data_IF_955076989358
#
_entry.id   IF_955076989358
#
_cell.length_a   1.000
_cell.length_b   1.000
_cell.length_c   1.000
_cell.angle_alpha   90.00
_cell.angle_beta   90.00
_cell.angle_gamma   90.00
#
_symmetry.space_group_name_H-M   'P 1'
#
loop_
_entity.id
_entity.type
_entity.pdbx_description
1 polymer ?
#
# COMPACT_ATOMS: atom_id res chain seq x y z
N UNK A 1 -37.46 33.60 -1.96
CA UNK A 1 -37.15 33.20 -0.24
C UNK A 1 -37.37 32.17 0.25
N UNK A 2 -37.18 31.51 0.53
CA UNK A 2 -36.75 30.42 1.52
C UNK A 2 -37.39 30.72 3.21
N UNK A 3 -38.51 30.60 3.43
CA UNK A 3 -39.15 30.86 4.87
C UNK A 3 -38.27 29.68 5.70
N UNK A 4 -37.36 30.53 6.69
CA UNK A 4 -36.49 28.92 7.33
C UNK A 4 -37.67 28.80 8.23
N UNK A 5 -37.42 27.13 8.26
CA UNK A 5 -38.34 26.23 8.85
C UNK A 5 -37.55 26.38 10.50
N UNK A 6 -38.12 27.03 11.55
CA UNK A 6 -37.73 26.84 12.27
C UNK A 6 -38.18 25.66 13.50
N UNK A 7 -37.32 24.20 14.42
CA UNK A 7 -38.62 23.32 15.08
C UNK A 7 -38.79 24.22 16.40
N UNK A 8 -40.45 23.99 16.20
CA UNK A 8 -41.00 24.12 17.47
C UNK A 8 -40.91 23.52 18.53
N UNK A 9 -40.02 24.09 20.11
CA UNK A 9 -39.68 23.23 20.80
C UNK A 9 -39.80 23.72 22.24
N UNK A 10 -41.24 24.42 22.23
CA UNK A 10 -41.96 24.92 23.80
C UNK A 10 -42.20 23.83 24.95
N UNK A 11 -42.44 22.01 24.15
CA UNK A 11 -42.72 21.41 24.76
C UNK A 11 -41.42 20.23 25.60
N UNK A 12 -41.81 19.43 25.90
CA UNK A 12 -40.61 18.56 26.57
C UNK A 12 -39.51 18.99 27.18
N UNK A 13 -39.61 20.28 28.27
CA UNK A 13 -38.29 20.78 28.38
C UNK A 13 -37.78 19.21 29.44
N UNK A 14 -36.59 19.63 29.49
CA UNK A 14 -35.73 18.48 30.62
C UNK A 14 -35.93 18.82 31.95
N UNK A 15 -36.19 17.68 32.31
CA UNK A 15 -37.01 17.87 34.14
C UNK A 15 -38.25 17.74 34.42
N UNK A 16 -39.17 18.21 33.53
CA UNK A 16 -40.52 18.02 33.11
C UNK A 16 -40.67 16.43 32.77
N UNK A 17 -41.08 15.31 32.91
CA UNK A 17 -41.35 14.02 32.93
C UNK A 17 -41.02 13.67 31.03
N UNK A 18 -39.84 13.93 30.84
CA UNK A 18 -39.14 13.38 29.49
C UNK A 18 -39.84 13.66 28.31
N UNK A 19 -40.03 12.74 27.00
CA UNK A 19 -40.62 13.23 26.08
C UNK A 19 -42.16 12.84 26.18
N UNK A 20 -42.81 13.14 26.60
CA UNK A 20 -44.71 12.38 27.07
C UNK A 20 -45.32 12.93 25.98
N UNK A 21 -45.09 14.36 25.42
CA UNK A 21 -46.06 15.18 24.37
C UNK A 21 -45.36 14.80 23.24
N UNK A 22 -46.67 14.46 22.50
CA UNK A 22 -46.53 14.24 20.82
C UNK A 22 -46.49 15.53 20.10
N UNK A 23 -45.83 16.40 20.49
CA UNK A 23 -45.83 17.66 19.73
C UNK A 23 -44.29 18.11 19.57
N UNK A 24 -44.44 18.47 17.87
CA UNK A 24 -43.01 19.06 17.67
C UNK A 24 -42.04 17.68 17.04
N UNK A 25 -40.78 17.46 17.79
CA UNK A 25 -39.63 16.34 16.48
C UNK A 25 -39.86 15.62 18.10
N UNK A 26 -40.47 14.90 18.52
CA UNK A 26 -40.92 13.54 19.55
C UNK A 26 -40.42 12.67 19.27
N UNK A 27 -40.36 11.95 17.77
CA UNK A 27 -40.14 11.12 17.31
C UNK A 27 -38.22 10.77 17.44
N UNK A 28 -37.51 11.75 16.81
CA UNK A 28 -36.33 11.72 16.81
C UNK A 28 -35.55 11.88 18.21
N UNK A 29 -36.41 12.83 18.90
CA UNK A 29 -36.00 12.85 20.64
C UNK A 29 -36.37 12.02 21.18
N UNK A 30 -37.12 11.04 21.03
CA UNK A 30 -37.14 9.58 22.00
C UNK A 30 -36.38 8.79 21.24
N UNK A 31 -35.89 8.68 20.22
CA UNK A 31 -34.84 7.77 19.64
C UNK A 31 -33.35 7.83 20.26
N UNK A 32 -33.51 9.54 20.47
CA UNK A 32 -32.26 10.17 21.30
C UNK A 32 -32.16 9.89 22.31
N UNK A 33 -33.36 9.76 23.26
CA UNK A 33 -33.19 9.78 24.90
C UNK A 33 -33.05 8.26 25.19
N UNK A 34 -33.71 7.16 24.15
CA UNK A 34 -33.11 6.06 24.34
C UNK A 34 -32.10 5.14 23.88
N UNK A 35 -30.92 5.97 23.10
CA UNK A 35 -29.52 5.82 23.07
C UNK A 35 -28.61 6.31 23.51
N UNK A 36 -28.92 7.51 24.09
CA UNK A 36 -27.80 8.63 24.84
C UNK A 36 -28.83 9.02 26.32
N UNK A 37 -29.94 8.56 26.64
CA UNK A 37 -30.42 8.91 27.90
C UNK A 37 -30.74 10.70 28.09
N UNK A 38 -30.82 11.53 26.82
CA UNK A 38 -31.10 12.84 26.74
C UNK A 38 -31.70 12.81 25.48
N UNK A 39 -33.17 13.62 25.45
CA UNK A 39 -33.90 13.80 24.27
C UNK A 39 -32.96 15.05 23.45
N UNK A 40 -32.62 16.22 24.07
CA UNK A 40 -32.08 17.52 23.48
C UNK A 40 -30.71 17.82 23.69
N UNK A 41 -30.74 18.20 24.57
CA UNK A 41 -29.51 18.94 25.79
C UNK A 41 -28.81 18.25 26.62
N UNK A 42 -27.91 17.99 27.18
CA UNK A 42 -27.11 17.42 28.24
C UNK A 42 -26.93 19.46 29.03
N UNK A 43 -27.21 19.26 30.12
CA UNK A 43 -26.87 20.43 30.64
C UNK A 43 -25.29 20.45 30.99
N UNK A 44 -24.58 21.51 30.44
CA UNK A 44 -23.36 21.40 30.54
C UNK A 44 -22.72 22.14 32.05
N UNK A 45 -23.78 22.24 32.72
CA UNK A 45 -23.44 22.71 34.12
C UNK A 45 -24.74 22.19 35.04
N UNK A 46 -23.80 21.60 36.27
CA UNK A 46 -24.99 20.51 37.28
C UNK A 46 -25.33 22.21 38.19
N UNK A 47 -26.73 22.45 37.76
CA UNK A 47 -28.01 22.98 38.27
C UNK A 47 -27.84 22.47 39.97
N UNK A 48 -26.88 21.73 40.99
CA UNK A 48 -27.52 21.05 41.94
C UNK A 48 -26.73 21.82 43.18
N UNK A 49 -26.39 23.04 42.99
CA UNK A 49 -25.87 23.55 44.49
C UNK A 49 -26.19 25.24 43.60
N UNK A 50 -27.28 25.62 43.12
CA UNK A 50 -28.13 27.03 43.61
C UNK A 50 -28.82 26.86 44.66
N UNK A 51 -28.42 27.12 46.12
CA UNK A 51 -28.76 27.50 47.21
C UNK A 51 -29.08 28.69 47.39
N UNK A 52 -29.99 29.49 46.57
CA UNK A 52 -30.52 30.68 47.02
C UNK A 52 -29.41 32.25 47.20
N UNK A 53 -28.20 32.01 46.13
CA UNK A 53 -27.47 33.39 45.96
C UNK A 53 -27.94 34.49 45.31
N UNK A 54 -27.97 35.33 45.67
CA UNK A 54 -28.27 36.78 44.42
C UNK A 54 -27.24 36.93 43.74
N UNK A 55 -26.03 36.29 44.13
CA UNK A 55 -24.87 36.90 43.41
C UNK A 55 -23.72 35.48 42.55
N UNK A 56 -24.11 35.76 41.56
CA UNK A 56 -23.23 35.26 40.15
C UNK A 56 -21.84 34.43 40.43
N UNK A 57 -22.01 33.35 41.44
CA UNK A 57 -20.95 32.73 41.51
C UNK A 57 -20.09 32.39 39.99
N UNK A 58 -19.01 32.74 40.08
CA UNK A 58 -17.85 31.49 38.97
C UNK A 58 -18.53 29.80 38.93
N UNK A 59 -19.17 29.70 38.13
CA UNK A 59 -19.47 27.92 37.73
C UNK A 59 -18.25 27.69 37.46
N UNK A 60 -17.26 26.79 38.03
CA UNK A 60 -16.23 25.80 37.44
C UNK A 60 -16.97 24.86 36.60
N UNK A 61 -16.36 25.90 35.48
CA UNK A 61 -16.78 24.65 34.22
C UNK A 61 -16.06 23.46 33.77
N UNK A 62 -16.31 22.76 34.49
CA UNK A 62 -16.25 21.06 34.35
C UNK A 62 -17.16 20.88 33.60
N UNK A 63 -16.71 21.68 32.52
CA UNK A 63 -17.60 21.04 31.33
C UNK A 63 -17.75 19.69 31.20
N UNK A 64 -18.60 19.13 31.59
CA UNK A 64 -18.77 17.31 31.73
C UNK A 64 -18.83 17.09 30.29
N UNK A 65 -17.77 16.10 29.74
CA UNK A 65 -17.72 15.95 27.97
C UNK A 65 -19.23 15.26 27.66
N UNK A 66 -19.75 15.68 26.72
CA UNK A 66 -20.34 14.81 25.85
C UNK A 66 -20.14 13.66 25.27
N UNK A 67 -21.25 12.69 24.97
CA UNK A 67 -20.36 11.85 24.25
C UNK A 67 -21.40 12.42 23.15
N UNK A 68 -20.60 12.77 21.96
CA UNK A 68 -21.47 13.28 20.95
C UNK A 68 -21.24 12.43 19.70
N UNK A 69 -20.84 11.26 19.74
CA UNK A 69 -20.27 10.19 18.58
C UNK A 69 -21.94 9.69 18.26
N UNK A 70 -22.56 8.82 19.55
CA UNK A 70 -23.74 7.98 18.83
C UNK A 70 -25.02 9.51 18.38
N UNK A 71 -24.56 10.98 18.66
CA UNK A 71 -25.59 11.80 18.47
C UNK A 71 -25.67 12.09 16.44
N UNK A 72 -24.41 12.04 16.15
CA UNK A 72 -24.03 12.72 14.65
C UNK A 72 -23.53 11.62 14.19
N UNK A 73 -23.19 10.34 14.13
CA UNK A 73 -22.97 9.24 13.46
C UNK A 73 -24.01 8.06 13.62
N UNK A 74 -25.38 8.43 13.21
CA UNK A 74 -25.65 6.97 13.22
C UNK A 74 -25.49 5.72 12.68
N UNK A 75 -25.05 5.14 14.03
CA UNK A 75 -24.53 3.70 13.37
C UNK A 75 -25.61 2.77 13.80
N UNK A 76 -26.31 1.94 13.14
CA UNK A 76 -27.23 0.85 13.81
C UNK A 76 -25.94 -0.33 13.78
N UNK A 77 -26.72 -1.19 15.26
CA UNK A 77 -25.37 -2.28 15.24
C UNK A 77 -24.99 -3.43 14.15
N UNK A 78 -25.77 -2.74 12.77
CA UNK A 78 -25.59 -3.87 11.71
C UNK A 78 -24.46 -3.24 10.88
N UNK A 79 -24.27 -2.01 10.92
CA UNK A 79 -23.38 -1.03 10.28
C UNK A 79 -21.97 -0.98 10.68
N UNK A 80 -21.73 -1.40 12.19
CA UNK A 80 -20.22 -0.69 12.80
C UNK A 80 -19.63 -1.88 12.44
N UNK A 81 -18.82 -2.48 11.22
CA UNK A 81 -17.72 -3.48 11.30
C UNK A 81 -16.95 -2.87 12.60
N UNK A 82 -16.93 -4.35 13.51
CA UNK A 82 -16.25 -4.23 14.92
C UNK A 82 -14.70 -3.89 14.59
N UNK A 83 -13.94 -3.49 15.29
CA UNK A 83 -12.55 -3.10 15.29
C UNK A 83 -11.84 -4.54 14.27
N UNK A 84 -12.24 -5.68 15.02
CA UNK A 84 -11.64 -7.01 14.38
C UNK A 84 -12.06 -7.67 13.29
N UNK A 85 -12.97 -6.74 12.52
CA UNK A 85 -13.47 -7.00 11.15
C UNK A 85 -12.32 -6.04 10.17
N UNK A 86 -11.59 -4.77 10.39
CA UNK A 86 -11.20 -4.28 10.03
C UNK A 86 -9.55 -4.93 9.49
N UNK A 87 -10.01 -5.55 8.48
CA UNK A 87 -8.87 -5.79 7.01
C UNK A 87 -8.94 -5.27 5.98
N UNK A 88 -7.55 -5.14 5.50
CA UNK A 88 -7.46 -4.74 3.98
C UNK A 88 -7.81 -5.35 2.98
N UNK A 89 -8.58 -4.91 1.94
CA UNK A 89 -8.45 -5.46 0.92
C UNK A 89 -7.66 -6.37 0.43
N UNK A 90 -5.89 -6.10 0.33
CA UNK A 90 -4.82 -7.38 0.36
C UNK A 90 -4.73 -8.38 1.04
N UNK A 91 -4.75 -7.88 2.56
CA UNK A 91 -4.74 -9.24 3.76
C UNK A 91 -6.39 -10.29 3.21
N UNK A 92 -7.83 -9.46 3.01
CA UNK A 92 -8.75 -10.59 2.64
C UNK A 92 -8.16 -11.44 1.15
N UNK A 93 -7.78 -10.73 0.58
CA UNK A 93 -7.48 -11.28 -1.22
C UNK A 93 -6.27 -12.18 -1.24
N UNK A 94 -5.28 -12.05 -0.51
CA UNK A 94 -4.15 -12.87 -0.54
C UNK A 94 -3.54 -13.09 1.12
N UNK A 95 -4.62 -14.16 1.35
CA UNK A 95 -4.31 -15.49 2.40
C UNK A 95 -3.07 -16.14 2.49
N UNK A 96 -2.48 -16.36 3.45
CA UNK A 96 -1.56 -17.51 3.03
C UNK A 96 -2.27 -18.85 2.78
N UNK A 97 -1.89 -19.33 1.76
CA UNK A 97 -2.66 -20.66 1.24
C UNK A 97 -2.29 -21.83 1.88
N UNK A 98 -1.73 -21.95 2.66
CA UNK A 98 -1.81 -23.11 4.30
C UNK A 98 -2.80 -22.21 5.15
N UNK A 99 -3.35 -21.58 5.64
CA UNK A 99 -4.07 -20.71 6.73
C UNK A 99 -5.76 -21.59 6.16
N UNK A 100 -5.77 -23.02 7.31
CA UNK A 100 -7.00 -24.12 6.54
C UNK A 100 -7.81 -23.52 7.63
N UNK A 101 -7.71 -22.52 8.49
CA UNK A 101 -9.03 -21.85 9.31
C UNK A 101 -10.15 -21.36 8.37
N UNK A 102 -10.78 -22.57 8.43
CA UNK A 102 -12.58 -21.70 8.21
C UNK A 102 -12.96 -21.20 8.02
N UNK A 103 -13.02 -19.93 6.84
CA UNK A 103 -13.39 -19.50 6.16
C UNK A 103 -13.27 -18.93 4.86
N UNK A 104 -14.01 -18.89 4.15
CA UNK A 104 -14.22 -17.85 2.64
C UNK A 104 -14.21 -18.91 1.21
N UNK A 105 -14.18 -19.89 1.29
CA UNK A 105 -13.72 -20.48 0.32
C UNK A 105 -14.75 -21.95 -0.26
N UNK A 106 -15.67 -21.97 -0.13
CA UNK A 106 -16.86 -22.90 -0.34
C UNK A 106 -16.74 -24.27 -1.69
N UNK A 107 -16.14 -23.57 -2.56
CA UNK A 107 -15.29 -24.38 -3.72
C UNK A 107 -13.94 -23.65 -4.24
N UNK A 108 -13.11 -24.83 -3.36
CA UNK A 108 -11.41 -24.80 -4.01
C UNK A 108 -10.91 -26.12 -4.34
N UNK A 109 -10.13 -26.32 -5.67
CA UNK A 109 -9.55 -27.36 -5.28
C UNK A 109 -8.82 -28.31 -4.08
N UNK A 110 -9.35 -29.06 -3.68
CA UNK A 110 -8.34 -29.83 -2.44
C UNK A 110 -7.16 -31.30 -3.27
N UNK A 111 -6.06 -30.60 -2.87
CA UNK A 111 -5.09 -31.40 -2.93
C UNK A 111 -5.03 -33.03 -3.18
N UNK A 112 -5.58 -33.62 -3.30
CA UNK A 112 -6.16 -35.00 -3.25
C UNK A 112 -4.85 -35.76 -3.95
N UNK A 113 -4.17 -36.70 -3.46
CA UNK A 113 -3.39 -37.40 -3.29
C UNK A 113 -3.77 -38.45 -4.65
N UNK A 114 -3.45 -38.53 -5.75
CA UNK A 114 -4.18 -40.11 -5.77
C UNK A 114 -3.37 -41.21 -5.81
N UNK A 115 -2.26 -41.66 -5.11
CA UNK A 115 -1.36 -42.35 -4.08
C UNK A 115 -1.72 -43.17 -2.81
N UNK A 116 -2.46 -44.09 -3.12
CA UNK A 116 -2.93 -44.64 -1.73
C UNK A 116 -1.66 -45.42 -0.90
N UNK A 117 -2.03 -45.48 0.46
CA UNK A 117 -0.96 -45.74 1.31
C UNK A 117 0.42 -46.88 0.53
N UNK A 118 0.10 -47.58 0.14
CA UNK A 118 0.81 -49.10 -0.42
C UNK A 118 1.84 -48.31 -1.56
N UNK A 119 0.78 -47.62 -2.55
CA UNK A 119 1.34 -46.66 -3.34
C UNK A 119 2.70 -45.81 -3.18
N UNK A 120 2.03 -45.08 -2.18
CA UNK A 120 2.93 -44.11 -1.97
C UNK A 120 4.85 -44.81 -1.17
N UNK A 121 4.01 -45.99 -0.48
CA UNK A 121 5.26 -46.54 0.21
C UNK A 121 6.20 -47.18 -1.05
N UNK A 122 5.67 -47.64 -1.87
CA UNK A 122 6.32 -48.21 -3.10
C UNK A 122 7.27 -47.33 -3.82
N UNK A 123 6.65 -46.02 -4.18
CA UNK A 123 7.00 -44.97 -4.90
C UNK A 123 8.54 -44.67 -3.72
N UNK A 124 8.09 -44.42 -2.58
CA UNK A 124 9.14 -44.14 -1.86
C UNK A 124 10.40 -44.99 -1.83
N UNK A 125 10.02 -46.40 -2.07
CA UNK A 125 11.29 -47.43 -1.88
C UNK A 125 12.21 -47.35 -3.58
N UNK A 126 11.17 -47.37 -4.41
CA UNK A 126 11.98 -47.30 -5.44
C UNK A 126 12.81 -45.99 -5.88
N UNK A 127 12.44 -44.24 -5.37
CA UNK A 127 13.26 -43.32 -5.22
C UNK A 127 14.52 -43.71 -4.17
N UNK A 128 14.43 -44.65 -3.57
CA UNK A 128 15.51 -44.85 -2.89
C UNK A 128 16.19 -45.91 -3.28
N UNK A 129 15.70 -46.69 -4.12
CA UNK A 129 16.95 -47.72 -5.39
C UNK A 129 17.22 -47.02 -6.41
N UNK A 130 16.60 -45.69 -6.76
CA UNK A 130 17.20 -45.62 -7.70
C UNK A 130 18.34 -44.73 -7.66
N UNK A 131 18.00 -43.83 -6.03
CA UNK A 131 19.21 -43.21 -5.52
C UNK A 131 20.47 -43.59 -5.67
N UNK A 132 20.70 -45.00 -5.30
CA UNK A 132 21.48 -45.94 -5.65
C UNK A 132 22.70 -46.04 -6.73
N UNK A 133 23.49 -45.51 -6.52
CA UNK A 133 24.16 -45.31 -8.12
C UNK A 133 24.52 -46.96 -8.57
N UNK A 134 23.74 -47.30 -9.90
CA UNK A 134 24.28 -48.81 -10.69
C UNK A 134 25.88 -48.68 -10.78
N UNK A 135 25.68 -49.59 -10.01
CA UNK A 135 27.47 -50.83 -10.24
C UNK A 135 27.60 -50.10 -12.25
N UNK A 136 28.88 -49.76 -12.48
CA UNK A 136 29.23 -49.41 -13.74
C UNK A 136 29.06 -50.62 -14.37
N UNK A 137 28.14 -51.04 -15.71
CA UNK A 137 28.28 -51.80 -16.33
C UNK A 137 29.27 -51.88 -17.50
N UNK A 138 29.77 -53.01 -17.48
CA UNK A 138 31.34 -53.27 -18.24
C UNK A 138 30.77 -52.47 -19.88
N UNK A 139 32.29 -51.68 -20.07
CA UNK A 139 31.24 -50.44 -21.41
C UNK A 139 31.07 -51.89 -22.60
N UNK A 140 30.18 -51.53 -23.23
CA UNK A 140 29.00 -52.57 -24.60
C UNK A 140 29.83 -51.85 -25.39
N UNK A 141 30.79 -52.18 -25.77
CA UNK A 141 31.28 -51.44 -27.36
C UNK A 141 31.32 -50.20 -27.63
N UNK A 142 32.21 -49.65 -27.48
CA UNK A 142 32.25 -47.88 -27.47
C UNK A 142 32.05 -48.09 -29.46
N UNK A 143 30.58 -47.68 -29.71
CA UNK A 143 30.20 -47.28 -30.56
C UNK A 143 30.23 -45.63 -30.86
N UNK A 144 31.62 -44.79 -31.46
CA UNK A 144 31.45 -42.60 -31.74
C UNK A 144 29.70 -43.21 -32.71
N UNK A 145 29.04 -42.72 -32.53
CA UNK A 145 28.16 -42.29 -32.77
C UNK A 145 28.36 -40.68 -33.34
N UNK A 146 28.37 -40.79 -34.56
CA UNK A 146 27.98 -39.00 -34.52
C UNK A 146 27.25 -38.74 -34.21
N UNK A 147 26.98 -38.24 -33.33
CA UNK A 147 25.62 -37.17 -33.13
C UNK A 147 26.05 -35.94 -34.05
N UNK A 148 25.77 -35.93 -35.02
CA UNK A 148 25.36 -34.21 -36.19
C UNK A 148 24.05 -33.73 -35.30
N UNK A 149 25.00 -32.95 -34.34
CA UNK A 149 23.71 -32.01 -33.99
C UNK A 149 23.94 -30.80 -34.99
N UNK A 150 23.01 -30.66 -36.08
CA UNK A 150 22.57 -30.09 -37.15
C UNK A 150 22.47 -28.64 -36.54
N UNK A 151 22.42 -28.44 -34.68
CA UNK A 151 22.23 -26.98 -34.22
C UNK A 151 23.40 -27.55 -32.94
N UNK A 152 25.09 -27.25 -33.35
CA UNK A 152 26.19 -27.03 -32.16
C UNK A 152 25.97 -25.51 -31.24
N UNK A 153 26.76 -25.04 -30.10
CA UNK A 153 26.61 -23.81 -29.97
C UNK A 153 26.86 -23.24 -30.49
N UNK A 154 25.98 -22.35 -31.14
CA UNK A 154 26.80 -20.86 -31.82
C UNK A 154 28.48 -20.49 -31.39
N UNK A 155 28.87 -20.53 -32.68
CA UNK A 155 29.89 -19.95 -32.96
C UNK A 155 29.94 -18.20 -32.82
N UNK A 156 29.99 -17.71 -31.42
CA UNK A 156 29.76 -16.55 -30.83
C UNK A 156 30.71 -15.33 -31.69
N UNK A 157 31.90 -15.78 -31.58
CA UNK A 157 32.97 -15.28 -32.37
C UNK A 157 32.71 -14.27 -33.72
N UNK A 158 31.84 -15.25 -33.95
CA UNK A 158 31.19 -14.39 -35.84
C UNK A 158 30.89 -13.00 -35.33
N UNK A 159 29.95 -12.67 -33.98
CA UNK A 159 29.55 -12.07 -33.30
C UNK A 159 30.18 -10.67 -33.23
N UNK A 160 31.50 -11.17 -32.47
CA UNK A 160 32.70 -10.23 -31.89
C UNK A 160 33.24 -9.07 -32.94
N UNK A 161 33.27 -9.47 -34.09
CA UNK A 161 34.45 -8.99 -35.01
C UNK A 161 33.07 -8.28 -36.44
N UNK A 162 31.96 -8.63 -36.09
CA UNK A 162 31.30 -8.03 -37.03
C UNK A 162 30.81 -7.21 -37.33
N UNK A 163 31.29 -6.18 -37.90
CA UNK A 163 31.03 -4.18 -38.13
C UNK A 163 29.41 -4.40 -38.06
N UNK A 164 28.97 -3.48 -37.00
CA UNK A 164 27.26 -2.93 -37.56
C UNK A 164 27.25 -2.42 -37.96
N UNK A 165 26.45 -2.18 -39.08
CA UNK A 165 25.56 -1.58 -40.21
C UNK A 165 25.19 -0.40 -39.33
N UNK A 166 25.49 0.97 -39.72
CA UNK A 166 24.61 1.74 -38.78
C UNK A 166 23.14 2.51 -40.02
N UNK A 167 22.03 3.13 -39.17
CA UNK A 167 21.21 3.85 -39.97
C UNK A 167 21.86 4.28 -41.02
N UNK A 168 22.76 5.13 -40.85
CA UNK A 168 23.08 6.30 -42.39
C UNK A 168 24.78 5.81 -42.37
N UNK A 169 25.42 5.68 -42.69
CA UNK A 169 26.74 5.04 -43.14
C UNK A 169 27.78 6.29 -43.85
N UNK A 170 26.61 6.54 -44.65
CA UNK A 170 27.52 7.54 -46.37
C UNK A 170 26.91 8.86 -46.39
N UNK A 171 27.57 10.18 -46.89
CA UNK A 171 27.09 11.20 -47.73
C UNK A 171 26.54 10.66 -48.67
N UNK A 172 25.77 11.54 -49.77
CA UNK A 172 25.70 11.73 -50.64
C UNK A 172 27.33 11.42 -52.01
N UNK A 173 28.21 11.84 -51.32
CA UNK A 173 29.35 12.33 -52.13
C UNK A 173 30.47 11.14 -51.80
N UNK A 174 29.33 10.25 -51.34
CA UNK A 174 30.45 8.77 -50.60
C UNK A 174 31.50 8.70 -49.51
N UNK A 175 31.70 9.73 -48.95
CA UNK A 175 32.58 9.82 -47.48
C UNK A 175 31.63 9.11 -46.17
N UNK A 176 32.39 8.55 -45.43
CA UNK A 176 31.93 7.80 -44.43
C UNK A 176 31.00 8.63 -43.10
N UNK A 177 30.37 8.82 -43.17
CA UNK A 177 29.96 9.79 -41.44
C UNK A 177 31.12 8.51 -40.36
N UNK A 178 31.80 9.72 -39.33
CA UNK A 178 32.45 9.20 -38.37
C UNK A 178 31.24 8.99 -37.27
N UNK A 179 31.27 8.24 -36.26
CA UNK A 179 30.50 7.92 -35.16
C UNK A 179 30.36 9.48 -34.42
N UNK A 180 31.38 9.93 -34.36
CA UNK A 180 31.37 11.33 -33.65
C UNK A 180 30.68 12.22 -34.21
N UNK A 181 30.50 12.12 -35.56
CA UNK A 181 29.79 13.00 -36.05
C UNK A 181 28.33 13.48 -36.67
N UNK A 182 27.82 12.50 -35.58
CA UNK A 182 26.24 12.30 -35.57
C UNK A 182 25.85 13.34 -34.26
N UNK A 183 24.80 14.16 -34.32
CA UNK A 183 24.52 15.13 -33.77
C UNK A 183 23.28 14.26 -32.45
N UNK A 184 23.86 13.85 -31.35
CA UNK A 184 23.28 12.74 -30.43
C UNK A 184 22.40 13.70 -30.07
N UNK A 185 22.44 15.04 -29.64
CA UNK A 185 21.40 16.20 -29.25
C UNK A 185 20.65 16.61 -30.32
N UNK A 186 20.67 16.72 -31.39
CA UNK A 186 19.95 17.04 -32.24
C UNK A 186 18.74 16.05 -32.74
N UNK A 187 18.83 15.05 -32.16
CA UNK A 187 17.87 13.68 -32.17
C UNK A 187 17.47 13.64 -31.39
N UNK A 188 17.69 13.69 -30.10
CA UNK A 188 17.00 13.59 -28.88
C UNK A 188 15.67 14.87 -28.49
N UNK A 189 16.63 16.38 -29.19
CA UNK A 189 16.03 17.40 -29.46
C UNK A 189 14.46 17.40 -30.27
N UNK A 190 14.81 16.71 -31.29
CA UNK A 190 13.62 16.33 -32.41
C UNK A 190 12.95 14.79 -32.01
N UNK A 191 12.88 14.84 -30.94
CA UNK A 191 12.45 13.20 -30.68
C UNK A 191 12.64 11.94 -31.09
N UNK A 192 13.69 11.87 -32.27
CA UNK A 192 13.79 10.77 -33.14
C UNK A 192 14.36 9.86 -32.16
N UNK A 193 15.18 10.08 -31.27
CA UNK A 193 15.88 9.19 -30.41
C UNK A 193 15.80 9.21 -28.83
N UNK A 194 15.10 8.35 -28.01
CA UNK A 194 15.26 8.67 -26.77
C UNK A 194 16.70 9.43 -25.84
N UNK A 195 16.92 10.13 -25.45
CA UNK A 195 17.73 11.09 -24.16
C UNK A 195 18.59 9.54 -23.58
N UNK A 196 17.93 8.55 -22.99
CA UNK A 196 18.57 7.46 -22.45
C UNK A 196 18.74 6.23 -23.41
N UNK A 197 18.62 6.44 -24.88
CA UNK A 197 19.52 5.68 -25.27
C UNK A 197 20.48 6.16 -25.84
N UNK A 198 20.75 7.32 -25.95
CA UNK A 198 22.18 8.26 -26.56
C UNK A 198 22.78 8.27 -25.25
N UNK A 199 22.93 7.98 -24.02
CA UNK A 199 23.16 8.52 -22.93
C UNK A 199 23.88 6.89 -22.05
N UNK A 200 23.52 6.07 -22.78
CA UNK A 200 23.75 4.44 -22.08
C UNK A 200 24.82 4.94 -20.86
N UNK A 201 26.21 5.35 -21.51
CA UNK A 201 27.80 5.84 -20.77
C UNK A 201 27.84 6.67 -20.02
N UNK A 202 26.70 7.37 -19.82
CA UNK A 202 27.20 8.44 -18.45
C UNK A 202 27.37 8.01 -16.84
N UNK A 203 28.50 8.16 -16.82
CA UNK A 203 29.02 8.28 -15.30
C UNK A 203 27.91 8.57 -14.44
N UNK A 204 27.10 7.60 -13.99
CA UNK A 204 26.54 8.18 -12.79
C UNK A 204 27.20 8.89 -11.46
N UNK A 205 26.34 10.35 -11.34
CA UNK A 205 27.87 10.58 -10.12
C UNK A 205 27.75 10.26 -8.79
N UNK A 206 27.38 9.47 -8.37
CA UNK A 206 27.17 8.78 -7.24
C UNK A 206 26.45 7.08 -7.73
N UNK A 207 27.48 6.45 -6.25
CA UNK A 207 27.33 4.52 -6.32
C UNK A 207 26.08 5.01 -5.83
N UNK A 208 25.59 4.05 -6.73
CA UNK A 208 24.14 3.97 -5.97
C UNK A 208 24.24 2.49 -5.27
N UNK A 209 23.77 2.67 -4.07
CA UNK A 209 23.30 1.65 -3.25
C UNK A 209 22.68 0.35 -4.26
N UNK A 210 23.13 -0.82 -3.91
CA UNK A 210 23.16 -1.61 -4.80
C UNK A 210 21.65 -2.20 -4.77
N UNK A 211 21.59 -2.46 -3.48
CA UNK A 211 19.85 -2.91 -3.12
C UNK A 211 18.70 -2.18 -3.31
N UNK A 212 18.97 -0.83 -3.53
CA UNK A 212 17.76 0.31 -4.03
C UNK A 212 17.31 0.31 -5.34
N UNK A 213 16.35 0.37 -6.13
CA UNK A 213 15.93 0.27 -7.03
C UNK A 213 16.71 1.63 -7.68
N UNK A 214 17.27 1.67 -8.96
CA UNK A 214 17.79 2.99 -9.46
C UNK A 214 16.19 3.56 -10.29
N UNK A 215 16.56 4.91 -10.05
CA UNK A 215 14.57 5.84 -10.49
C UNK A 215 15.86 7.13 -10.42
N UNK A 216 14.85 8.13 -10.99
CA UNK A 216 15.19 9.13 -11.46
C UNK A 216 15.90 10.02 -9.85
N UNK A 217 14.64 9.54 -9.23
CA UNK A 217 14.62 10.33 -7.64
C UNK A 217 16.02 9.52 -6.89
N UNK A 218 16.22 8.24 -7.31
CA UNK A 218 17.64 7.97 -6.67
C UNK A 218 19.07 8.45 -6.88
N UNK A 219 19.14 9.10 -8.22
CA UNK A 219 20.16 9.41 -9.19
C UNK A 219 20.24 10.84 -8.91
N UNK A 220 19.22 11.64 -8.49
CA UNK A 220 19.30 13.38 -8.34
C UNK A 220 20.21 13.59 -6.93
N UNK A 221 20.87 14.92 -7.28
CA UNK A 221 21.44 15.13 -6.33
C UNK A 221 20.96 16.02 -5.54
N UNK A 222 21.38 16.31 -4.22
CA UNK A 222 20.85 16.28 -3.46
C UNK A 222 19.84 18.13 -3.82
N UNK A 223 19.15 18.50 -3.19
CA UNK A 223 18.47 20.06 -3.51
C UNK A 223 17.69 19.87 -4.91
N UNK A 224 17.82 18.62 -6.47
CA UNK A 224 16.99 18.94 -7.16
C UNK A 224 15.96 18.50 -6.72
N UNK A 225 15.18 18.21 -6.21
CA UNK A 225 13.48 17.63 -5.61
C UNK A 225 13.24 18.09 -4.28
N UNK A 226 12.26 19.06 -4.23
CA UNK A 226 11.33 18.95 -3.51
C UNK A 226 11.10 17.81 -2.80
N UNK A 227 12.51 17.63 -1.71
CA UNK A 227 11.98 16.82 -0.29
C UNK A 227 12.63 16.78 1.08
N UNK A 228 11.61 16.35 2.35
CA UNK A 228 12.23 16.31 3.80
C UNK A 228 13.31 15.13 3.65
N UNK A 229 15.04 15.51 4.07
CA UNK A 229 15.64 14.72 4.18
C UNK A 229 15.54 13.86 5.06
N UNK A 230 15.61 12.39 4.53
CA UNK A 230 15.78 11.68 5.35
C UNK A 230 16.87 10.58 5.53
N UNK A 231 17.16 10.40 6.76
CA UNK A 231 19.03 9.92 6.82
C UNK A 231 18.71 8.10 6.92
N UNK A 232 19.21 7.22 6.08
CA UNK A 232 19.23 6.31 5.75
C UNK A 232 19.26 5.28 4.90
N UNK A 233 19.17 4.28 4.61
CA UNK A 233 18.62 3.27 3.27
C UNK A 233 17.00 3.69 2.46
N UNK A 234 16.17 4.28 3.47
CA UNK A 234 15.25 4.75 2.99
C UNK A 234 15.05 5.58 2.55
N UNK A 235 15.69 6.71 1.00
CA UNK A 235 15.57 7.44 0.92
C UNK A 235 13.94 8.62 0.59
N UNK A 236 13.22 7.54 0.39
CA UNK A 236 11.58 8.30 0.51
C UNK A 236 11.08 8.16 1.60
N UNK A 237 11.73 8.19 2.60
CA UNK A 237 10.88 7.68 4.42
C UNK A 237 9.80 9.38 4.37
N UNK A 238 8.79 9.10 4.59
CA UNK A 238 7.96 10.76 5.08
C UNK A 238 8.64 10.58 6.94
N UNK A 239 9.32 11.97 6.34
CA UNK A 239 10.00 12.89 8.06
C UNK A 239 9.03 13.80 8.00
N UNK A 240 8.02 13.72 8.95
CA UNK A 240 7.18 15.23 9.14
C UNK A 240 7.23 15.79 10.65
N UNK A 241 8.63 15.93 10.58
CA UNK A 241 9.22 16.46 12.39
C UNK A 241 8.74 17.90 12.60
N UNK A 242 8.82 18.22 11.66
CA UNK A 242 8.01 19.76 11.40
C UNK A 242 6.69 20.20 11.75
N UNK A 243 6.47 19.47 11.13
CA UNK A 243 4.50 19.49 10.94
C UNK A 243 3.52 18.73 12.11
N UNK A 244 3.95 18.03 12.63
CA UNK A 244 3.81 17.19 14.12
C UNK A 244 3.04 18.25 14.65
N UNK A 245 1.71 17.55 15.18
CA UNK A 245 1.05 18.46 16.90
C UNK A 245 2.02 18.57 17.65
N UNK A 246 1.73 19.39 18.37
CA UNK A 246 2.52 19.83 19.69
C UNK A 246 2.31 19.27 20.89
N UNK A 247 1.01 18.34 20.95
CA UNK A 247 0.84 16.85 21.91
C UNK A 247 1.86 15.76 21.47
N UNK A 248 2.37 15.89 20.13
CA UNK A 248 2.66 14.65 19.79
C UNK A 248 3.97 13.77 20.81
N UNK A 249 4.31 12.99 21.31
CA UNK A 249 5.33 12.75 22.52
C UNK A 249 6.43 12.65 21.53
N UNK A 250 6.54 12.43 20.34
CA UNK A 250 7.86 12.44 19.70
C UNK A 250 8.08 13.85 19.00
N UNK A 251 7.42 14.29 19.20
CA UNK A 251 7.73 15.97 18.79
C UNK A 251 9.18 16.35 19.05
N UNK A 252 9.87 17.24 18.41
CA UNK A 252 11.19 17.93 19.15
C UNK A 252 11.14 19.18 18.52
N UNK A 253 11.37 20.30 19.54
CA UNK A 253 11.29 21.74 19.08
C UNK A 253 12.82 21.79 18.81
N UNK A 254 13.02 21.46 17.27
CA UNK A 254 14.53 22.21 16.87
C UNK A 254 14.66 23.08 16.29
N UNK A 255 13.46 23.42 15.40
CA UNK A 255 13.33 23.94 14.16
C UNK A 255 11.69 25.57 14.52
N UNK A 256 11.92 26.16 15.72
CA UNK A 256 10.82 26.78 15.65
C UNK A 256 11.09 28.05 15.71
#
# INVERSE_FOLDING_TARGET
MALEAHPFTSFNKPGANGTQTLIGNWVEERVLEQSTSYSRYKDWASTAENGGSVYPRKVPSTATAIETAPRVMPTSEDSQAAATHFMTVKQETYADPKRTETDVRTAHYVDMSKLGKKGAKMVAELWREASALPEPEPPSSSFETTNRTVHGPLDTSLVRNAMKGSRVMKTQDGKLIPAECRDGTFQSELGLLPLSSLNRNASFGQEPDLDAPITIYSTSKEGDFAQTRGAGAVRFGKSCRFSKPIDDPTKVVTDQ
#
